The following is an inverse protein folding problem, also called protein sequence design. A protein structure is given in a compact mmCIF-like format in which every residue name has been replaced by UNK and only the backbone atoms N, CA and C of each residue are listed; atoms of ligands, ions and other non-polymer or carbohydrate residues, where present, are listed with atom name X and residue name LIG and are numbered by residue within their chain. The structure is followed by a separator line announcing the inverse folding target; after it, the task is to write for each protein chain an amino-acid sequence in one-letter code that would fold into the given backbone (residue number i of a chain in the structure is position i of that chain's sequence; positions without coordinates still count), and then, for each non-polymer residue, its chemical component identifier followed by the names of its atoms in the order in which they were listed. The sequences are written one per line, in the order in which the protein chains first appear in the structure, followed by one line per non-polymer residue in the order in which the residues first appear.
data_IF_070349497833
#
_entry.id   IF_070349497833
#
_cell.length_a   1.000
_cell.length_b   1.000
_cell.length_c   1.000
_cell.angle_alpha   90.00
_cell.angle_beta   90.00
_cell.angle_gamma   90.00
#
_symmetry.space_group_name_H-M   'P 1'
#
loop_
_entity.id
_entity.type
_entity.pdbx_description
1 polymer ?
#
# COMPACT_ATOMS: atom_id res chain seq x y z
N UNK A 1 14.05 5.77 8.43
CA UNK A 1 13.10 4.70 8.34
C UNK A 1 11.88 4.73 6.90
N UNK A 2 12.05 3.64 6.78
CA UNK A 2 10.70 3.65 5.11
C UNK A 2 9.38 3.24 5.97
N UNK A 3 8.59 4.11 5.84
CA UNK A 3 7.31 3.85 6.06
C UNK A 3 5.97 3.39 4.92
N UNK A 4 5.89 2.53 4.93
CA UNK A 4 4.78 1.39 3.62
C UNK A 4 3.57 1.24 4.73
N UNK A 5 2.37 1.01 3.95
CA UNK A 5 0.85 1.08 4.32
C UNK A 5 0.73 -0.09 2.83
N UNK A 6 -0.03 -0.92 3.34
CA UNK A 6 -0.95 -1.45 2.70
C UNK A 6 -2.33 -2.12 2.87
N UNK A 7 -3.47 -2.50 2.49
CA UNK A 7 -4.38 -3.16 2.40
C UNK A 7 -5.01 -4.29 2.06
N UNK A 8 -5.06 -5.46 3.19
CA UNK A 8 -6.16 -6.86 2.43
C UNK A 8 -7.24 -7.19 3.21
N UNK A 9 -8.12 -8.37 2.53
CA UNK A 9 -8.49 -9.21 3.27
C UNK A 9 -8.00 -10.86 3.44
N UNK A 10 -8.52 -11.50 4.14
CA UNK A 10 -8.18 -12.88 4.60
C UNK A 10 -7.79 -13.18 2.71
N UNK A 11 -8.25 -13.37 2.24
CA UNK A 11 -8.20 -13.85 0.60
C UNK A 11 -7.36 -13.64 0.35
N UNK A 12 -5.93 -12.24 0.48
CA UNK A 12 -4.73 -12.04 0.24
C UNK A 12 -3.99 -12.13 1.22
N UNK A 13 -4.12 -12.98 2.08
CA UNK A 13 -3.41 -12.83 3.45
C UNK A 13 -2.24 -13.23 3.43
N UNK A 14 -1.97 -14.43 2.37
CA UNK A 14 -0.45 -15.52 1.67
C UNK A 14 0.15 -14.21 1.28
N UNK A 15 -0.32 -13.82 0.55
CA UNK A 15 0.52 -12.46 -0.48
C UNK A 15 0.76 -11.17 0.56
N UNK A 16 -0.13 -10.65 1.53
CA UNK A 16 0.16 -9.63 2.55
C UNK A 16 1.57 -10.56 3.14
N UNK A 17 1.33 -11.08 3.66
CA UNK A 17 2.79 -12.36 4.48
C UNK A 17 3.86 -12.41 3.95
N UNK A 18 3.91 -12.53 2.99
CA UNK A 18 5.20 -12.65 1.36
C UNK A 18 5.62 -11.16 1.09
N UNK A 19 4.74 -10.20 1.30
CA UNK A 19 5.25 -8.90 1.13
C UNK A 19 6.06 -8.75 2.18
N UNK A 20 5.21 -8.88 3.66
CA UNK A 20 5.93 -8.65 4.89
C UNK A 20 7.58 -9.30 5.23
N UNK A 21 7.49 -10.53 4.75
CA UNK A 21 8.56 -11.54 4.74
C UNK A 21 9.60 -11.14 3.54
N UNK A 22 9.53 -10.55 2.58
CA UNK A 22 9.97 -9.98 1.66
C UNK A 22 11.21 -8.43 1.70
N UNK A 23 10.40 -7.89 2.68
CA UNK A 23 10.93 -6.54 3.12
C UNK A 23 11.53 -6.80 4.00
N UNK A 24 11.30 -7.98 5.22
CA UNK A 24 11.97 -8.29 6.30
C UNK A 24 13.49 -8.87 6.20
N UNK A 25 13.21 -9.82 4.77
CA UNK A 25 14.79 -10.30 3.84
C UNK A 25 15.81 -9.15 3.67
N UNK A 26 15.37 -8.09 3.23
CA UNK A 26 16.01 -7.16 2.38
C UNK A 26 16.17 -6.10 2.91
N UNK A 27 15.82 -5.81 4.33
CA UNK A 27 15.68 -4.33 4.91
C UNK A 27 15.94 -4.36 6.24
N UNK A 28 16.34 -3.60 7.35
CA UNK A 28 16.32 -3.49 8.72
C UNK A 28 15.09 -2.27 9.37
N UNK A 29 15.29 -1.33 8.20
CA UNK A 29 15.09 0.21 8.18
C UNK A 29 12.95 0.12 8.03
N UNK A 30 12.43 -0.35 8.06
CA UNK A 30 11.10 0.06 7.70
C UNK A 30 9.71 -0.04 8.75
N UNK A 31 8.70 0.04 8.70
CA UNK A 31 7.51 -0.33 9.45
C UNK A 31 6.19 -0.33 8.03
N UNK A 32 5.99 -1.73 8.51
CA UNK A 32 4.50 -1.38 7.54
C UNK A 32 3.42 -1.54 8.42
N UNK A 33 2.42 -0.85 8.02
CA UNK A 33 1.25 -0.53 8.35
C UNK A 33 -0.03 -1.28 7.43
N UNK A 34 -0.45 -1.91 8.04
CA UNK A 34 -1.41 -3.45 7.16
C UNK A 34 -2.61 -3.14 7.78
N UNK A 35 -3.25 -2.93 6.75
CA UNK A 35 -4.88 -2.07 6.84
C UNK A 35 -5.78 -3.68 6.41
N UNK A 36 -6.18 -4.74 7.65
CA UNK A 36 -7.28 -5.86 8.01
C UNK A 36 -8.66 -5.39 7.28
N UNK A 37 -9.06 -5.79 6.06
CA UNK A 37 -10.44 -5.77 5.87
C UNK A 37 -11.26 -6.77 5.71
N UNK A 38 -10.68 -7.61 6.78
CA UNK A 38 -11.68 -8.31 7.78
C UNK A 38 -10.90 -8.78 8.83
N UNK A 39 -12.10 -9.86 10.14
CA UNK A 39 -11.95 -10.03 11.07
C UNK A 39 -10.65 -11.11 11.14
N UNK A 40 -10.71 -11.88 10.20
CA UNK A 40 -9.84 -13.66 9.42
C UNK A 40 -8.11 -12.43 9.93
N UNK A 41 -8.48 -11.66 8.61
CA UNK A 41 -7.08 -11.44 8.92
C UNK A 41 -6.40 -10.30 9.58
N UNK A 42 -7.00 -9.64 10.45
CA UNK A 42 -6.38 -8.80 11.46
C UNK A 42 -6.02 -10.30 13.06
N UNK A 43 -6.97 -10.83 13.01
CA UNK A 43 -6.50 -12.04 13.91
C UNK A 43 -5.26 -13.21 13.85
N UNK A 44 -5.32 -13.43 12.23
CA UNK A 44 -3.99 -13.96 11.95
C UNK A 44 -2.81 -13.21 12.04
N UNK A 45 -2.50 -12.15 11.72
CA UNK A 45 -1.43 -11.10 11.68
C UNK A 45 -1.21 -10.86 13.17
N UNK A 46 -2.40 -10.60 14.16
CA UNK A 46 -1.93 -9.99 15.33
C UNK A 46 -1.79 -11.22 16.64
N UNK A 47 -2.09 -12.27 15.74
CA UNK A 47 -1.02 -13.62 16.37
C UNK A 47 0.63 -13.91 16.18
N UNK A 48 0.59 -13.52 14.41
CA UNK A 48 2.05 -13.52 14.17
C UNK A 48 3.04 -12.75 14.59
N UNK A 49 2.61 -11.63 15.31
CA UNK A 49 3.41 -10.56 16.37
C UNK A 49 4.30 -10.27 15.70
N UNK A 50 4.40 -9.64 14.30
CA UNK A 50 5.24 -9.41 13.33
C UNK A 50 5.97 -8.19 13.93
N UNK A 51 7.16 -8.01 14.06
CA UNK A 51 7.77 -6.87 15.03
C UNK A 51 8.19 -5.62 14.05
N UNK A 52 7.96 -5.84 13.08
CA UNK A 52 7.94 -4.27 11.99
C UNK A 52 6.79 -3.75 10.85
N UNK A 53 5.57 -4.78 11.72
CA UNK A 53 4.12 -4.28 11.59
C UNK A 53 3.51 -3.80 12.21
N UNK A 54 2.64 -2.76 11.81
CA UNK A 54 1.59 -2.44 12.86
C UNK A 54 -0.51 -3.18 12.26
N UNK A 55 -1.07 -3.86 12.65
CA UNK A 55 -2.37 -4.39 12.31
C UNK A 55 -3.12 -3.38 12.36
N UNK A 56 -3.57 -3.11 11.92
CA UNK A 56 -4.74 -1.51 11.59
C UNK A 56 -6.18 -2.26 10.95
N UNK A 57 -7.39 -2.55 11.94
CA UNK A 57 -8.53 -2.81 11.14
C UNK A 57 -9.37 -1.77 10.59
N UNK A 58 -10.06 -2.13 9.72
CA UNK A 58 -10.82 -1.50 8.97
C UNK A 58 -11.76 -0.66 9.17
N UNK A 59 -12.38 -0.94 10.58
CA UNK A 59 -12.95 -0.08 11.83
C UNK A 59 -12.77 0.82 11.78
N UNK A 60 -11.33 1.26 11.54
CA UNK A 60 -10.73 2.72 12.31
C UNK A 60 -10.38 3.35 11.47
N UNK A 61 -10.24 3.56 9.90
CA UNK A 61 -10.69 4.25 8.73
C UNK A 61 -12.20 4.47 8.36
N UNK A 62 -13.10 3.54 8.61
CA UNK A 62 -14.72 3.64 8.16
C UNK A 62 -15.20 4.62 8.69
N UNK A 63 -15.72 5.64 7.93
CA UNK A 63 -16.61 6.72 7.89
C UNK A 63 -18.08 6.21 8.04
N UNK A 64 -18.54 7.41 8.04
CA UNK A 64 -20.19 7.11 7.29
C UNK A 64 -20.42 7.08 5.99
N UNK A 65 -19.22 7.92 5.15
CA UNK A 65 -19.38 8.21 3.31
C UNK A 65 -18.46 6.85 3.00
N UNK A 66 -17.55 6.63 3.82
CA UNK A 66 -16.96 5.07 3.37
C UNK A 66 -18.14 3.91 3.70
N UNK A 67 -18.75 3.89 4.34
CA UNK A 67 -19.73 2.67 4.75
C UNK A 67 -20.35 2.92 3.56
N UNK A 68 -21.13 4.23 3.44
CA UNK A 68 -22.16 4.58 2.47
C UNK A 68 -21.55 3.68 1.06
N UNK A 69 -20.27 4.23 0.72
CA UNK A 69 -19.62 3.91 -0.53
C UNK A 69 -19.68 2.25 -0.49
N UNK A 70 -18.87 1.11 0.33
CA UNK A 70 -18.77 0.41 0.90
C UNK A 70 -20.43 -0.58 0.36
N UNK A 71 -21.22 -0.14 0.88
CA UNK A 71 -22.80 -0.58 0.01
C UNK A 71 -23.09 -0.64 -1.51
N UNK A 72 -22.50 0.43 -2.13
CA UNK A 72 -22.62 0.93 -3.52
C UNK A 72 -21.61 0.32 -4.79
N UNK A 73 -20.26 -0.21 -4.09
CA UNK A 73 -19.52 -0.48 -4.28
C UNK A 73 -19.04 -2.17 -4.57
N UNK A 74 -18.76 -2.74 -5.57
CA UNK A 74 -18.30 -4.02 -5.61
C UNK A 74 -17.02 -3.87 -4.57
N UNK A 75 -16.52 -5.18 -3.93
CA UNK A 75 -15.27 -5.33 -3.06
C UNK A 75 -13.96 -5.02 -3.54
N UNK A 76 -13.48 -5.19 -4.77
CA UNK A 76 -12.17 -4.43 -5.48
C UNK A 76 -12.50 -3.16 -5.43
N UNK A 77 -13.51 -2.14 -5.74
CA UNK A 77 -13.58 -0.88 -5.80
C UNK A 77 -13.71 -0.36 -4.73
N UNK A 78 -13.73 -0.55 -3.43
CA UNK A 78 -14.20 -0.38 -2.26
C UNK A 78 -12.57 -0.38 -2.33
N UNK A 79 -11.89 -1.30 -1.91
CA UNK A 79 -10.56 -1.47 -1.45
C UNK A 79 -9.41 -0.33 -2.34
N UNK A 80 -9.83 0.08 -3.65
CA UNK A 80 -9.37 1.48 -4.65
C UNK A 80 -9.58 2.42 -3.60
N UNK A 81 -10.74 2.57 -3.69
CA UNK A 81 -11.52 3.95 -2.51
C UNK A 81 -10.53 3.60 -1.08
N UNK A 82 -10.07 2.92 -0.43
CA UNK A 82 -9.40 3.12 0.54
C UNK A 82 -7.90 3.24 0.48
N UNK A 83 -7.35 3.23 -0.65
CA UNK A 83 -5.75 2.99 -0.93
C UNK A 83 -5.33 4.34 -0.58
N UNK A 84 -6.20 5.79 -0.98
CA UNK A 84 -5.48 7.01 -0.50
C UNK A 84 -5.96 7.32 1.14
N UNK A 85 -6.86 6.66 1.82
CA UNK A 85 -7.36 6.95 2.89
C UNK A 85 -6.34 6.16 3.95
N UNK A 86 -5.81 5.13 3.04
CA UNK A 86 -4.62 4.68 4.25
C UNK A 86 -3.46 4.95 3.97
N UNK A 87 -2.93 5.63 3.56
CA UNK A 87 -2.05 6.47 3.14
C UNK A 87 -2.33 8.02 4.19
N UNK A 88 -3.38 9.01 4.43
CA UNK A 88 -3.68 9.72 4.79
C UNK A 88 -3.79 9.61 6.45
N UNK A 89 -4.42 7.86 6.89
CA UNK A 89 -4.84 7.70 8.10
C UNK A 89 -2.84 7.39 8.77
N UNK A 90 -2.11 6.93 8.09
CA UNK A 90 -0.91 7.08 8.39
C UNK A 90 0.15 8.42 8.57
N UNK A 91 -0.35 8.99 8.12
CA UNK A 91 0.50 10.90 7.73
C UNK A 91 -0.30 11.24 9.21
N UNK A 92 -1.33 11.28 9.23
CA UNK A 92 -1.90 11.86 10.52
C UNK A 92 -2.01 11.26 11.90
N UNK A 93 -2.07 10.10 11.87
CA UNK A 93 -2.09 9.31 13.05
C UNK A 93 -0.77 8.48 14.15
N UNK A 94 0.20 8.75 12.61
CA UNK A 94 2.05 8.38 13.58
C UNK A 94 2.64 9.77 13.23
N UNK A 95 3.83 9.54 14.31
CA UNK A 95 4.88 10.43 13.75
C UNK A 95 5.87 9.66 12.50
N UNK A 96 5.30 10.19 11.46
CA UNK A 96 6.36 9.82 10.20
C UNK A 96 5.68 11.52 9.04
N UNK A 97 6.97 11.23 8.32
CA UNK A 97 7.03 12.38 7.52
C UNK A 97 6.65 11.84 5.86
N UNK A 98 6.47 10.72 5.59
CA UNK A 98 6.39 9.99 4.52
C UNK A 98 5.42 9.13 4.79
N UNK A 99 4.65 8.38 3.98
CA UNK A 99 3.86 6.94 3.91
C UNK A 99 4.21 6.05 2.09
N UNK A 100 4.61 5.45 1.82
CA UNK A 100 4.24 4.96 0.89
C UNK A 100 3.16 3.62 0.45
N UNK A 101 2.44 4.06 -0.10
CA UNK A 101 1.85 2.60 -0.30
C UNK A 101 2.23 1.39 -0.95
N UNK A 102 1.49 0.20 -0.77
CA UNK A 102 2.67 -1.10 -1.49
C UNK A 102 1.18 -1.54 -1.64
N UNK A 103 0.77 -2.43 -2.61
CA UNK A 103 -0.27 -3.55 -3.41
C UNK A 103 0.52 -4.70 -2.53
N UNK A 104 -0.58 -5.37 -1.94
CA UNK A 104 -0.42 -6.59 -1.14
C UNK A 104 0.76 -7.92 -2.00
N UNK A 105 0.60 -7.96 -3.31
CA UNK A 105 1.08 -8.61 -4.05
C UNK A 105 2.84 -8.42 -4.38
N UNK A 106 3.36 -7.44 -4.38
CA UNK A 106 4.62 -7.26 -4.55
C UNK A 106 5.19 -8.17 -3.37
N UNK A 107 6.56 -8.47 -4.25
CA UNK A 107 7.62 -8.75 -3.70
C UNK A 107 9.18 -7.94 -3.97
N UNK A 108 9.83 -7.71 -2.50
CA UNK A 108 10.68 -7.18 -2.54
C UNK A 108 12.10 -8.07 -2.82
N UNK A 109 13.16 -8.27 -4.22
CA UNK A 109 14.44 -8.64 -4.19
C UNK A 109 15.49 -7.97 -3.51
N UNK A 110 15.17 -7.12 -3.21
CA UNK A 110 16.80 -6.06 -2.97
C UNK A 110 16.00 -4.96 -1.94
N UNK A 111 16.73 -4.03 -1.35
CA UNK A 111 16.52 -3.28 -0.62
C UNK A 111 15.73 -2.10 -1.10
N UNK A 112 14.24 -1.66 -0.70
CA UNK A 112 14.19 -0.49 -1.44
C UNK A 112 14.53 0.83 -0.76
N UNK A 113 15.55 0.97 -0.16
CA UNK A 113 16.63 2.20 -0.23
C UNK A 113 16.68 2.53 -1.19
N UNK A 114 17.26 1.66 -2.57
CA UNK A 114 17.31 2.59 -3.92
C UNK A 114 16.07 3.61 -4.18
N UNK A 115 14.98 3.53 -4.10
CA UNK A 115 13.79 3.86 -3.91
C UNK A 115 14.20 5.21 -3.89
N UNK A 116 14.22 5.12 -2.58
CA UNK A 116 13.98 6.11 -1.48
C UNK A 116 15.01 7.26 -2.09
N UNK A 117 16.34 6.71 -1.85
CA UNK A 117 17.90 7.91 -2.45
C UNK A 117 17.40 8.13 -3.74
N UNK A 118 16.78 8.00 -4.72
CA UNK A 118 16.07 8.49 -6.35
C UNK A 118 15.08 9.56 -5.49
N UNK A 119 13.93 9.48 -4.53
CA UNK A 119 13.43 10.20 -4.20
C UNK A 119 13.97 11.43 -3.83
N UNK A 120 14.30 10.95 -2.50
CA UNK A 120 15.32 11.87 -2.04
C UNK A 120 16.30 13.19 -2.85
N UNK A 121 16.91 12.64 -3.87
CA UNK A 121 17.58 13.26 -5.05
C UNK A 121 16.63 13.93 -5.85
N UNK A 122 15.82 13.62 -6.02
CA UNK A 122 14.57 14.24 -6.97
C UNK A 122 13.65 15.23 -5.73
N UNK A 123 14.16 15.40 -4.83
CA UNK A 123 13.09 16.36 -3.69
C UNK A 123 11.56 16.29 -4.43
N UNK A 124 10.95 14.81 -4.03
CA UNK A 124 10.14 14.49 -5.32
C UNK A 124 8.64 14.53 -3.60
N UNK A 125 7.61 15.59 -3.50
CA UNK A 125 6.57 15.03 -2.40
C UNK A 125 6.02 14.03 -3.05
N UNK A 126 5.83 13.82 -4.15
CA UNK A 126 4.88 12.28 -4.72
C UNK A 126 5.64 11.84 -5.96
N UNK A 127 5.65 10.27 -5.60
CA UNK A 127 5.88 9.46 -6.36
C UNK A 127 4.71 8.52 -6.98
N UNK A 128 4.37 8.45 -8.51
CA UNK A 128 3.47 7.51 -8.83
C UNK A 128 4.13 6.73 -9.71
N UNK A 129 4.53 5.06 -10.10
CA UNK A 129 4.70 4.32 -10.89
C UNK A 129 3.62 4.13 -12.47
N UNK A 130 4.20 4.14 -13.63
CA UNK A 130 3.85 4.14 -14.84
C UNK A 130 3.13 2.37 -14.40
N UNK A 131 2.63 1.89 -15.35
CA UNK A 131 2.32 0.11 -15.51
C UNK A 131 3.42 -0.67 -16.39
N UNK A 132 4.07 1.05 -17.26
CA UNK A 132 5.50 -0.30 -18.55
C UNK A 132 4.34 -0.48 -19.20
N UNK A 133 3.05 -1.19 -20.09
CA UNK A 133 2.98 -1.58 -20.93
C UNK A 133 3.73 -1.66 -22.11
N UNK A 134 4.15 -2.94 -23.07
CA UNK A 134 5.16 -2.91 -23.90
C UNK A 134 4.31 -1.93 -25.34
N UNK A 135 5.63 -0.98 -25.83
CA UNK A 135 4.88 -0.28 -27.10
C UNK A 135 4.59 -1.19 -28.43
N UNK A 136 3.36 -1.67 -27.95
CA UNK A 136 2.85 -1.90 -29.25
C UNK A 136 1.16 -1.96 -29.24
N UNK A 137 0.65 -2.61 -30.45
CA UNK A 137 -0.89 -2.20 -30.41
C UNK A 137 -1.47 -2.39 -28.93
N UNK A 138 -1.06 -3.98 -28.10
CA UNK A 138 -1.60 -4.64 -27.71
C UNK A 138 -1.92 -3.91 -26.09
N UNK A 139 -0.46 -3.48 -25.85
CA UNK A 139 0.21 -2.36 -24.80
C UNK A 139 -0.55 -1.02 -24.73
N UNK A 140 -0.64 -0.33 -25.96
CA UNK A 140 -1.73 1.00 -26.32
C UNK A 140 -2.75 0.56 -25.54
N UNK A 141 -3.37 -0.74 -25.91
CA UNK A 141 -5.04 -1.26 -25.80
C UNK A 141 -5.12 -0.55 -24.12
N UNK A 142 -4.18 -1.39 -23.68
CA UNK A 142 -4.32 -1.43 -22.09
C UNK A 142 -4.00 -0.17 -21.38
N UNK A 143 -3.37 0.57 -21.81
CA UNK A 143 -3.41 1.78 -21.16
C UNK A 143 -4.39 2.73 -21.46
N UNK A 144 -5.11 2.75 -22.76
CA UNK A 144 -6.25 3.98 -23.03
C UNK A 144 -7.54 2.79 -22.02
N UNK A 145 -7.32 1.58 -21.50
CA UNK A 145 -8.41 1.23 -21.07
C UNK A 145 -7.84 1.49 -19.35
N UNK A 146 -6.78 0.79 -18.61
CA UNK A 146 -6.29 1.16 -17.58
C UNK A 146 -5.67 2.14 -16.97
N UNK A 147 -5.51 3.53 -17.84
CA UNK A 147 -4.55 4.49 -17.55
C UNK A 147 -3.02 3.90 -18.16
N UNK A 148 -2.27 4.80 -18.07
CA UNK A 148 -1.14 4.87 -17.95
C UNK A 148 -0.21 4.64 -16.28
N UNK A 149 -0.74 5.16 -15.39
CA UNK A 149 -0.66 4.93 -13.88
C UNK A 149 -1.12 3.66 -13.31
N UNK A 150 -0.73 3.11 -12.35
CA UNK A 150 -1.01 2.27 -11.81
C UNK A 150 -0.82 2.82 -9.87
N UNK A 151 -1.34 1.88 -9.29
CA UNK A 151 -1.23 1.97 -7.66
C UNK A 151 -0.23 1.40 -6.58
N UNK A 152 0.12 0.47 -7.58
CA UNK A 152 1.02 -0.71 -6.81
C UNK A 152 2.87 0.03 -5.75
N UNK A 153 2.88 0.92 -6.26
CA UNK A 153 3.70 1.73 -5.79
C UNK A 153 3.92 3.72 -5.41
N UNK A 154 3.15 4.03 -4.52
CA UNK A 154 2.67 6.04 -4.19
C UNK A 154 3.51 6.24 -3.45
N UNK A 155 4.44 7.15 -3.34
CA UNK A 155 4.91 7.65 -2.02
C UNK A 155 4.30 9.15 -1.66
N UNK A 156 4.06 9.41 -0.72
CA UNK A 156 3.55 10.85 -0.61
C UNK A 156 4.27 11.45 0.77
N UNK A 157 4.88 12.13 0.72
CA UNK A 157 5.42 13.42 1.63
C UNK A 157 4.49 14.00 2.13
N UNK A 158 4.41 13.82 3.32
CA UNK A 158 4.01 15.27 4.63
C UNK A 158 3.89 16.65 4.45
N UNK A 159 5.08 17.23 3.73
CA UNK A 159 5.52 18.09 3.72
C UNK A 159 4.29 19.28 2.27
N UNK A 160 4.37 20.36 2.57
CA UNK A 160 3.39 21.19 1.58
C UNK A 160 4.20 21.37 0.64
#
# INVERSE_FOLDING_TARGET
MMNFCTLFDSYYLDKGIALYQSLEQVSDDFMLYIFCFDDKAAEVLNEMKLRRATVIHHSQIETPELLKLKSERSKPEYCWTCTPVTIEYVLNHYDVENCTYLDADLYFYSDPRVLFDEIDRAAANVVIVEHRFKDNRYGRKLEERNGRYCVEFNYFDKSP
#
